data_IF_213681022670
#
_entry.id   IF_213681022670
#
_cell.length_a   1.000
_cell.length_b   1.000
_cell.length_c   1.000
_cell.angle_alpha   90.00
_cell.angle_beta   90.00
_cell.angle_gamma   90.00
#
_symmetry.space_group_name_H-M   'P 1'
#
loop_
_entity.id
_entity.type
_entity.pdbx_description
1 polymer ?
#
# COMPACT_ATOMS: atom_id res chain seq x y z
N UNK A 1 19.65 -21.71 23.05
CA UNK A 1 19.45 -22.17 21.76
C UNK A 1 17.72 -22.61 21.85
N UNK A 2 16.52 -22.28 22.74
CA UNK A 2 15.29 -22.98 22.18
C UNK A 2 14.98 -21.49 22.51
N UNK A 3 15.27 -20.24 22.94
CA UNK A 3 14.88 -18.67 23.14
C UNK A 3 15.19 -18.11 21.51
N UNK A 4 16.18 -18.70 21.04
CA UNK A 4 16.50 -18.30 19.60
C UNK A 4 15.71 -18.77 18.58
N UNK A 5 15.70 -19.86 18.57
CA UNK A 5 14.91 -20.81 17.73
C UNK A 5 13.00 -19.52 18.25
N UNK A 6 12.43 -19.93 19.33
CA UNK A 6 11.68 -19.17 19.51
C UNK A 6 11.78 -17.33 18.68
N UNK A 7 12.68 -17.10 18.82
CA UNK A 7 12.83 -15.61 18.52
C UNK A 7 12.63 -15.49 17.27
N UNK A 8 13.91 -16.37 16.27
CA UNK A 8 13.15 -16.47 14.97
C UNK A 8 12.06 -16.58 13.99
N UNK A 9 11.44 -17.81 14.69
CA UNK A 9 9.95 -18.03 14.02
C UNK A 9 9.00 -17.09 14.24
N UNK A 10 9.51 -15.97 15.69
CA UNK A 10 8.72 -15.21 15.81
C UNK A 10 8.69 -14.04 14.62
N UNK A 11 9.68 -13.52 14.27
CA UNK A 11 10.44 -12.81 13.31
C UNK A 11 10.01 -13.06 12.22
N UNK A 12 9.75 -14.45 11.33
CA UNK A 12 9.54 -15.31 10.30
C UNK A 12 7.62 -14.55 10.45
N UNK A 13 6.74 -15.27 11.30
CA UNK A 13 5.46 -14.52 11.66
C UNK A 13 5.21 -13.14 11.39
N UNK A 14 5.99 -12.12 12.03
CA UNK A 14 5.79 -10.93 12.02
C UNK A 14 5.45 -10.40 10.75
N UNK A 15 6.97 -11.12 10.03
CA UNK A 15 7.25 -10.29 8.51
C UNK A 15 6.20 -10.90 7.70
N UNK A 16 6.04 -12.21 7.54
CA UNK A 16 4.54 -12.60 6.78
C UNK A 16 3.39 -11.90 6.98
N UNK A 17 3.05 -11.60 8.51
CA UNK A 17 2.36 -10.83 8.47
C UNK A 17 1.94 -9.81 7.52
N UNK A 18 2.91 -9.04 8.90
CA UNK A 18 3.33 -7.35 7.94
C UNK A 18 2.89 -7.44 6.17
N UNK A 19 3.41 -8.65 5.91
CA UNK A 19 4.04 -8.46 3.86
C UNK A 19 2.36 -8.77 3.57
N UNK A 20 1.42 -9.55 4.34
CA UNK A 20 0.17 -9.93 3.87
C UNK A 20 -0.37 -8.65 3.80
N UNK A 21 -0.86 -7.70 5.20
CA UNK A 21 -1.03 -6.83 5.69
C UNK A 21 -1.19 -5.84 4.80
N UNK A 22 0.06 -5.25 4.35
CA UNK A 22 0.96 -4.23 3.16
C UNK A 22 0.08 -5.02 1.86
N UNK A 23 0.19 -5.87 1.20
CA UNK A 23 -0.15 -6.28 -0.16
C UNK A 23 -1.86 -5.60 -0.10
N UNK A 24 -2.30 -6.53 0.60
CA UNK A 24 -3.80 -6.72 0.42
C UNK A 24 -3.94 -4.83 1.05
N UNK A 25 -3.45 -4.04 1.57
CA UNK A 25 -3.80 -2.37 1.75
C UNK A 25 -3.57 -1.87 0.75
N UNK A 26 -2.34 -2.25 -0.21
CA UNK A 26 -2.00 -1.26 -1.02
C UNK A 26 -2.69 -1.68 -2.80
N UNK A 27 -3.16 -3.40 -2.80
CA UNK A 27 -3.92 -3.60 -3.68
C UNK A 27 -5.47 -3.00 -3.92
N UNK A 28 -5.82 -2.50 -2.34
CA UNK A 28 -7.23 -2.12 -2.29
C UNK A 28 -7.14 -0.76 -2.17
N UNK A 29 -5.68 0.45 -2.20
CA UNK A 29 -5.76 1.28 -2.15
C UNK A 29 -5.56 2.11 -3.82
N UNK A 30 -4.94 0.52 -4.48
CA UNK A 30 -4.84 1.18 -6.06
C UNK A 30 -6.47 0.82 -6.54
N UNK A 31 -6.81 -0.50 -6.39
CA UNK A 31 -8.31 -0.27 -6.64
C UNK A 31 -9.53 0.75 -6.45
N UNK A 32 -9.05 1.51 -5.25
CA UNK A 32 -9.66 2.25 -4.89
C UNK A 32 -9.81 3.68 -5.55
N UNK A 33 -8.56 3.99 -6.16
CA UNK A 33 -7.97 5.02 -6.24
C UNK A 33 -8.26 5.22 -8.14
N UNK A 34 -8.28 3.68 -8.87
CA UNK A 34 -8.35 3.60 -10.08
C UNK A 34 -10.00 3.36 -10.33
N UNK A 35 -10.65 2.84 -9.59
CA UNK A 35 -12.12 3.36 -9.39
C UNK A 35 -12.82 5.12 -9.23
N UNK A 36 -11.98 5.42 -8.54
CA UNK A 36 -12.26 7.24 -8.33
C UNK A 36 -12.00 7.61 -9.66
N UNK A 37 -10.46 7.49 -10.40
CA UNK A 37 -9.97 7.94 -11.80
C UNK A 37 -10.76 7.73 -12.79
N UNK A 38 -11.66 6.27 -12.74
CA UNK A 38 -12.13 6.01 -13.83
C UNK A 38 -13.79 6.02 -13.92
N UNK A 39 -14.46 6.52 -12.44
CA UNK A 39 -15.70 7.25 -12.16
C UNK A 39 -16.44 5.81 -12.11
N UNK A 40 -15.49 4.36 -11.83
CA UNK A 40 -15.92 3.32 -11.64
C UNK A 40 -15.86 2.31 -12.82
N UNK A 41 -15.70 2.65 -14.09
CA UNK A 41 -15.31 1.66 -15.20
C UNK A 41 -14.70 0.74 -14.86
N UNK A 42 -13.85 1.06 -13.82
CA UNK A 42 -12.01 -0.52 -13.68
C UNK A 42 -12.78 -1.28 -13.77
N UNK A 43 -12.56 -2.07 -14.29
CA UNK A 43 -12.72 -3.80 -14.56
C UNK A 43 -12.63 -4.33 -12.76
N UNK A 44 -14.05 -5.38 -12.35
CA UNK A 44 -14.18 -5.96 -11.31
C UNK A 44 -13.92 -7.53 -11.45
N UNK A 45 -13.70 -8.15 -10.53
CA UNK A 45 -13.79 -9.57 -10.79
C UNK A 45 -11.96 -10.02 -11.31
N UNK A 46 -12.51 -11.34 -11.82
CA UNK A 46 -11.30 -11.85 -12.22
C UNK A 46 -10.10 -11.08 -13.32
N UNK A 47 -10.41 -9.58 -13.82
CA UNK A 47 -9.82 -9.00 -14.62
C UNK A 47 -8.91 -8.18 -13.52
N UNK A 48 -9.35 -8.01 -12.16
CA UNK A 48 -8.56 -7.46 -11.69
C UNK A 48 -7.52 -8.23 -10.72
N UNK A 49 -7.74 -9.47 -10.60
CA UNK A 49 -6.94 -10.47 -10.04
C UNK A 49 -6.40 -10.76 -10.68
N UNK A 50 -6.20 -10.72 -12.07
CA UNK A 50 -5.00 -10.89 -13.08
C UNK A 50 -4.14 -9.81 -13.02
N UNK A 51 -4.74 -8.56 -12.54
CA UNK A 51 -3.82 -7.57 -12.99
C UNK A 51 -2.89 -6.63 -11.44
N UNK A 52 -3.15 -7.99 -10.04
CA UNK A 52 -2.31 -7.59 -8.72
C UNK A 52 -1.68 -6.48 -8.77
N UNK A 53 -0.39 -6.85 -9.33
CA UNK A 53 0.85 -6.62 -9.34
C UNK A 53 0.72 -4.55 -9.89
N UNK A 54 0.20 -4.51 -10.78
CA UNK A 54 -0.12 -3.27 -11.88
C UNK A 54 -0.98 -2.35 -10.60
N UNK A 55 -2.33 -3.00 -10.23
CA UNK A 55 -3.17 -2.30 -9.18
C UNK A 55 -2.43 -2.36 -8.00
N UNK A 56 -1.59 -2.77 -7.43
CA UNK A 56 -0.66 -2.61 -5.89
C UNK A 56 0.22 -1.83 -6.02
N UNK A 57 1.04 -1.70 -7.55
CA UNK A 57 1.68 -0.30 -8.04
C UNK A 57 0.89 1.01 -7.74
N UNK A 58 -0.19 1.01 -8.42
CA UNK A 58 -0.83 2.39 -8.60
C UNK A 58 -1.03 2.74 -6.90
N UNK A 59 -1.52 1.66 -5.81
CA UNK A 59 -1.62 2.08 -4.66
C UNK A 59 -0.53 2.39 -4.11
N UNK A 60 0.72 2.14 -4.64
CA UNK A 60 2.24 2.62 -3.91
C UNK A 60 2.00 3.93 -4.67
N UNK A 61 1.87 4.20 -5.61
CA UNK A 61 1.78 5.62 -6.49
C UNK A 61 1.03 6.48 -5.87
N UNK A 62 0.19 5.91 -5.35
CA UNK A 62 -1.01 7.17 -4.41
C UNK A 62 -0.30 7.21 -3.17
N UNK A 63 0.38 6.09 -2.56
CA UNK A 63 0.79 6.60 -1.47
C UNK A 63 1.73 7.71 -0.94
N UNK A 64 3.11 7.34 -2.25
CA UNK A 64 4.23 8.17 -2.39
C UNK A 64 3.70 9.49 -2.41
N UNK A 65 2.16 9.84 -3.35
CA UNK A 65 2.22 11.30 -4.10
C UNK A 65 1.42 12.01 -2.40
N UNK A 66 0.40 10.95 -1.86
CA UNK A 66 -0.15 11.50 -0.50
C UNK A 66 1.01 11.70 0.51
N UNK A 67 2.06 10.99 0.84
CA UNK A 67 3.46 11.78 1.35
C UNK A 67 3.81 12.60 0.83
N UNK A 68 3.87 13.18 -0.37
CA UNK A 68 5.14 14.26 -1.26
C UNK A 68 3.98 15.24 -0.88
N UNK A 69 2.45 15.14 -1.07
CA UNK A 69 1.61 16.42 -0.74
C UNK A 69 2.23 17.07 1.01
N UNK A 70 1.89 15.65 1.99
CA UNK A 70 2.14 16.16 3.18
C UNK A 70 3.75 16.57 3.43
N UNK A 71 4.68 16.48 2.61
CA UNK A 71 6.01 16.95 2.85
C UNK A 71 6.10 18.13 2.20
N UNK A 72 5.10 18.27 1.23
CA UNK A 72 5.42 19.72 0.40
C UNK A 72 4.47 20.74 1.52
N UNK A 73 3.47 20.27 1.61
CA UNK A 73 2.89 21.38 3.15
C UNK A 73 3.60 21.47 4.47
N UNK A 74 4.06 20.76 4.62
CA UNK A 74 4.99 20.95 5.81
C UNK A 74 6.04 21.91 5.58
N UNK A 75 6.61 21.97 3.95
CA UNK A 75 7.93 22.85 4.08
C UNK A 75 7.50 23.99 3.40
N UNK A 76 6.59 23.81 3.07
CA UNK A 76 5.90 25.06 2.25
C UNK A 76 5.25 25.92 2.89
N UNK A 77 3.99 25.97 3.43
CA UNK A 77 3.10 25.83 4.40
C UNK A 77 3.29 26.36 5.61
N UNK A 78 3.63 25.26 6.33
CA UNK A 78 4.24 25.09 7.48
C UNK A 78 5.38 25.82 7.88
N UNK A 79 6.46 26.41 6.88
CA UNK A 79 7.37 27.16 7.15
C UNK A 79 7.08 29.24 6.93
N UNK A 80 5.82 29.38 6.50
CA UNK A 80 4.89 30.53 6.50
C UNK A 80 3.77 30.88 7.44
N UNK A 81 3.35 30.23 8.54
CA UNK A 81 2.46 30.23 8.98
C UNK A 81 3.29 30.32 10.87
#
# INVERSE_FOLDING_TARGET
MQDEIKNSVVAVVKFTAYYIIWSFVLFNLGRVSLLLVTLGQYPRGLDAQRNVSKISLVGILVLVLAWSLVAIYNNTLGVHA
#
